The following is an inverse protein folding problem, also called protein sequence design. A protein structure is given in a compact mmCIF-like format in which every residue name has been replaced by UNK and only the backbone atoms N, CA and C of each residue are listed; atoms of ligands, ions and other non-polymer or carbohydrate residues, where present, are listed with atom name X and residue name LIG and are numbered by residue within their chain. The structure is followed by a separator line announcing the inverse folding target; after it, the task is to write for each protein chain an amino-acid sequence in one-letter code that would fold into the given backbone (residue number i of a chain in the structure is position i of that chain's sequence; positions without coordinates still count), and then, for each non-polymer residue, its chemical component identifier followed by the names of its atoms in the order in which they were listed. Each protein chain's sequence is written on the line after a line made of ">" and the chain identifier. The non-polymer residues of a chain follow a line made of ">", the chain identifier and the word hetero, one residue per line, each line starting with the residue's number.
data_IF_570775951933
#
_entry.id   IF_570775951933
#
_cell.length_a   1.000
_cell.length_b   1.000
_cell.length_c   1.000
_cell.angle_alpha   90.00
_cell.angle_beta   90.00
_cell.angle_gamma   90.00
#
_symmetry.space_group_name_H-M   'P 1'
#
loop_
_entity.id
_entity.type
_entity.pdbx_description
1 polymer ?
#
# COMPACT_ATOMS: atom_id res chain seq x y z
N UNK A 1 -21.72 -5.86 -7.14
CA UNK A 1 -22.12 -5.23 -6.32
C UNK A 1 -20.93 -4.81 -5.28
N UNK A 2 -19.81 -4.10 -5.42
CA UNK A 2 -18.80 -3.63 -4.05
C UNK A 2 -19.65 -3.39 -3.11
N UNK A 3 -19.42 -3.50 -1.74
CA UNK A 3 -19.97 -2.49 -0.60
C UNK A 3 -19.02 -1.55 -0.76
N UNK A 4 -19.72 -0.11 -1.10
CA UNK A 4 -18.77 1.13 -0.68
C UNK A 4 -18.99 1.42 0.62
N UNK A 5 -19.14 0.64 1.76
CA UNK A 5 -18.86 1.19 2.71
C UNK A 5 -17.50 0.59 3.42
N UNK A 6 -16.66 1.56 3.48
CA UNK A 6 -15.18 1.81 4.78
C UNK A 6 -15.15 0.59 5.41
N UNK A 7 -14.19 -0.33 5.01
CA UNK A 7 -13.98 -1.15 6.36
C UNK A 7 -12.86 -0.67 7.33
N UNK A 8 -12.25 -0.08 6.73
CA UNK A 8 -10.91 0.49 7.51
C UNK A 8 -10.93 1.94 8.35
N UNK A 9 -10.80 1.91 9.37
CA UNK A 9 -10.28 3.24 9.96
C UNK A 9 -8.85 4.04 9.70
N UNK A 10 -9.26 5.30 9.82
CA UNK A 10 -7.51 6.00 9.52
C UNK A 10 -6.29 5.28 9.90
N UNK A 11 -6.45 4.85 11.17
CA UNK A 11 -5.54 4.00 12.20
C UNK A 11 -5.39 2.81 11.44
N UNK A 12 -6.06 2.34 11.07
CA UNK A 12 -6.12 0.70 10.40
C UNK A 12 -5.26 1.14 9.30
N UNK A 13 -5.66 1.91 8.42
CA UNK A 13 -5.06 2.40 6.77
C UNK A 13 -3.52 2.40 7.04
N UNK A 14 -3.26 3.59 8.36
CA UNK A 14 -2.06 4.10 8.52
C UNK A 14 -1.07 2.27 9.02
N UNK A 15 -1.26 1.99 9.50
CA UNK A 15 -1.40 0.37 10.29
C UNK A 15 -0.62 -0.38 8.91
N UNK A 16 -1.60 -0.30 8.00
CA UNK A 16 -1.81 -1.32 6.90
C UNK A 16 -0.59 -0.77 5.83
N UNK A 17 -0.47 0.55 5.59
CA UNK A 17 0.28 1.15 4.50
C UNK A 17 2.12 0.88 5.22
N UNK A 18 1.93 0.89 6.59
CA UNK A 18 3.02 0.78 6.64
C UNK A 18 3.66 -0.83 7.07
N UNK A 19 2.58 -2.08 7.04
CA UNK A 19 3.26 -2.98 6.88
C UNK A 19 3.31 -3.53 5.47
N UNK A 20 2.79 -3.00 4.68
CA UNK A 20 3.38 -2.91 3.33
C UNK A 20 4.42 -2.84 2.68
N UNK A 21 5.13 -1.23 3.44
CA UNK A 21 6.05 -0.71 3.41
C UNK A 21 7.12 -1.62 3.76
N UNK A 22 7.31 -1.97 5.11
CA UNK A 22 7.75 -3.38 5.69
C UNK A 22 7.63 -4.81 4.80
N UNK A 23 7.17 -5.58 4.06
CA UNK A 23 6.93 -6.30 3.37
C UNK A 23 7.54 -6.09 2.37
N UNK A 24 7.41 -5.18 1.74
CA UNK A 24 7.92 -4.94 0.37
C UNK A 24 9.52 -3.94 0.54
N UNK A 25 10.03 -4.01 2.04
CA UNK A 25 11.30 -2.93 2.10
C UNK A 25 11.00 -1.82 1.24
N UNK A 26 9.67 -1.10 0.91
CA UNK A 26 9.32 -0.18 0.65
C UNK A 26 9.29 -0.27 -0.93
N UNK A 27 9.89 -1.55 -1.44
CA UNK A 27 9.43 -1.31 -2.75
C UNK A 27 7.91 -1.61 -3.35
N UNK A 28 7.88 -0.38 -3.66
CA UNK A 28 5.66 -0.88 -3.35
C UNK A 28 5.70 -0.10 -5.22
N UNK A 29 4.99 -1.36 -5.88
CA UNK A 29 4.52 -1.18 -7.63
C UNK A 29 3.04 -0.48 -6.98
N UNK A 30 2.81 0.10 -7.53
CA UNK A 30 1.12 0.84 -7.21
C UNK A 30 0.39 0.50 -8.46
N UNK A 31 0.56 -0.22 -9.19
CA UNK A 31 0.41 -1.29 -10.74
C UNK A 31 -0.45 -1.43 -10.60
N UNK A 32 -1.88 -1.22 -11.82
CA UNK A 32 -2.78 -2.17 -12.10
C UNK A 32 -2.63 -3.66 -11.84
N UNK A 33 -1.53 -4.21 -12.03
CA UNK A 33 -0.88 -5.92 -12.29
C UNK A 33 -1.56 -6.69 -11.03
N UNK A 34 -2.63 -5.81 -9.95
CA UNK A 34 -3.03 -6.93 -9.24
C UNK A 34 -2.30 -7.06 -7.62
N UNK A 35 -0.41 -7.78 -8.01
CA UNK A 35 0.09 -7.19 -6.63
C UNK A 35 0.07 -6.71 -5.11
N UNK A 36 -0.06 -5.33 -5.95
CA UNK A 36 -0.32 -3.92 -4.99
C UNK A 36 -1.69 -4.39 -3.84
N UNK A 37 -2.89 -4.46 -4.44
CA UNK A 37 -4.32 -4.62 -3.85
C UNK A 37 -4.14 -6.25 -3.21
N UNK A 38 -3.65 -7.26 -3.57
CA UNK A 38 -3.54 -8.56 -3.32
C UNK A 38 -2.85 -8.17 -2.21
N UNK A 39 -1.73 -7.53 -2.20
CA UNK A 39 -0.33 -7.03 -0.97
C UNK A 39 -1.93 -6.69 0.28
N UNK A 40 -2.59 -5.40 -0.10
CA UNK A 40 -3.09 -4.38 0.52
C UNK A 40 -4.32 -5.68 1.57
N UNK A 41 -4.85 -6.34 0.61
CA UNK A 41 -6.23 -7.61 1.23
C UNK A 41 -5.40 -8.26 2.27
N UNK A 42 -4.20 -8.90 1.54
CA UNK A 42 -3.45 -10.00 2.41
C UNK A 42 -2.72 -9.50 4.26
N UNK A 43 -2.75 -8.23 3.78
CA UNK A 43 -1.96 -7.75 4.88
C UNK A 43 -2.89 -6.92 6.10
N UNK A 44 -4.27 -6.74 5.31
CA UNK A 44 -5.63 -6.42 6.01
C UNK A 44 -5.82 -8.02 6.64
N UNK A 45 -6.14 -8.81 5.82
CA UNK A 45 -6.66 -9.93 6.84
C UNK A 45 -5.66 -10.55 7.88
N UNK A 46 -4.01 -10.48 7.11
CA UNK A 46 -3.39 -10.72 8.86
C UNK A 46 -3.45 -9.70 9.77
N UNK A 47 -3.48 -8.62 9.88
CA UNK A 47 -3.94 -7.44 11.06
C UNK A 47 -5.39 -7.82 11.60
N UNK A 48 -6.16 -8.89 10.87
CA UNK A 48 -7.66 -9.34 11.46
C UNK A 48 -8.79 -8.15 11.18
N UNK A 49 -8.32 -7.18 9.78
CA UNK A 49 -9.23 -6.02 9.54
C UNK A 49 -10.48 -6.40 9.20
N UNK A 50 -10.16 -7.29 8.12
CA UNK A 50 -11.40 -8.27 7.03
C UNK A 50 -10.79 -9.67 7.58
N UNK A 51 -11.85 -10.23 7.04
CA UNK A 51 -11.91 -11.78 6.93
C UNK A 51 -10.64 -12.10 5.86
N UNK A 52 -10.24 -13.08 5.87
CA UNK A 52 -9.52 -13.78 4.55
C UNK A 52 -10.41 -13.97 3.38
N UNK A 53 -9.63 -13.27 2.22
CA UNK A 53 -10.27 -13.50 0.64
C UNK A 53 -10.61 -15.01 0.64
N UNK A 54 -11.73 -15.42 0.30
CA UNK A 54 -11.85 -16.62 -0.22
C UNK A 54 -12.49 -16.32 -1.72
N UNK A 55 -11.65 -17.24 -2.73
CA UNK A 55 -11.14 -16.98 -4.00
C UNK A 55 -10.76 -15.35 -4.23
N UNK A 56 -11.26 -15.51 -5.38
CA UNK A 56 -10.71 -13.65 -6.57
C UNK A 56 -11.37 -13.05 -5.95
N UNK A 57 -12.37 -12.68 -4.74
CA UNK A 57 -13.30 -11.82 -4.35
C UNK A 57 -12.60 -10.79 -3.46
N UNK A 58 -12.57 -9.51 -4.32
CA UNK A 58 -11.86 -8.42 -3.32
C UNK A 58 -12.79 -8.20 -2.06
N UNK A 59 -12.17 -8.02 -0.85
CA UNK A 59 -13.15 -7.57 0.60
C UNK A 59 -12.70 -6.07 0.89
N UNK A 60 -11.84 -5.62 0.81
CA UNK A 60 -11.05 -4.18 0.53
C UNK A 60 -11.95 -3.34 -0.24
N UNK A 61 -13.09 -2.32 0.10
CA UNK A 61 -13.40 -1.26 -0.47
C UNK A 61 -12.40 -0.96 -1.56
N UNK A 62 -13.57 -0.23 -2.45
CA UNK A 62 -12.65 1.08 -3.42
C UNK A 62 -12.03 2.07 -2.44
N UNK A 63 -12.87 2.28 -1.81
CA UNK A 63 -12.65 3.72 -0.68
C UNK A 63 -11.40 3.28 -0.03
N UNK A 64 -10.76 2.16 0.89
CA UNK A 64 -10.00 1.52 1.61
C UNK A 64 -8.66 1.56 0.81
N UNK A 65 -9.05 1.24 -0.34
CA UNK A 65 -7.81 1.38 -1.10
C UNK A 65 -6.99 2.55 -1.82
N UNK A 66 -7.71 3.29 -2.19
CA UNK A 66 -7.88 5.05 -2.16
C UNK A 66 -7.07 5.92 -0.88
N UNK A 67 -7.58 5.05 0.03
CA UNK A 67 -7.21 6.06 1.74
C UNK A 67 -5.67 5.56 1.66
N UNK A 68 -5.41 4.38 1.23
CA UNK A 68 -4.14 3.73 1.11
C UNK A 68 -2.96 3.94 0.06
N UNK A 69 -3.89 4.25 -1.07
CA UNK A 69 -2.79 5.03 -1.76
C UNK A 69 -2.47 6.57 -1.82
N UNK A 70 -3.84 7.32 -1.04
CA UNK A 70 -3.32 8.75 -0.42
C UNK A 70 -2.35 8.42 0.37
N UNK A 71 -2.35 8.11 1.67
CA UNK A 71 -1.26 7.49 2.62
C UNK A 71 0.07 7.41 2.38
N UNK A 72 0.23 6.17 1.09
CA UNK A 72 1.38 6.04 0.57
C UNK A 72 2.22 7.72 0.28
N UNK A 73 0.97 8.61 -0.66
CA UNK A 73 1.67 9.86 -1.03
C UNK A 73 1.89 10.73 0.35
N UNK A 74 1.36 10.96 1.23
CA UNK A 74 2.01 11.20 2.47
C UNK A 74 3.12 11.05 2.76
N UNK A 75 3.49 9.22 2.78
CA UNK A 75 4.98 9.17 3.12
C UNK A 75 6.26 9.84 2.07
N UNK A 76 5.72 9.86 0.57
CA UNK A 76 6.33 10.56 -0.38
C UNK A 76 6.55 11.77 -0.02
N UNK A 77 5.30 12.60 0.18
CA UNK A 77 5.74 14.37 0.68
C UNK A 77 6.38 14.27 2.52
N UNK A 78 6.41 13.23 2.94
CA UNK A 78 7.33 13.18 3.63
C UNK A 78 8.39 12.91 4.08
N UNK A 79 8.85 12.79 2.39
CA UNK A 79 10.39 12.21 1.88
C UNK A 79 10.46 10.70 2.61
N UNK A 80 10.12 9.97 3.05
CA UNK A 80 10.06 8.51 3.78
C UNK A 80 10.06 7.94 2.07
N UNK A 81 9.42 7.91 1.62
CA UNK A 81 9.60 6.85 0.47
C UNK A 81 9.84 8.04 -1.17
N UNK A 82 10.45 7.42 -1.99
CA UNK A 82 11.23 8.42 -3.31
C UNK A 82 10.29 7.61 -4.66
N UNK A 83 10.23 8.45 -5.75
CA UNK A 83 9.56 7.64 -6.93
C UNK A 83 11.16 6.87 -7.60
N UNK A 84 11.16 6.09 -7.88
CA UNK A 84 11.95 5.22 -8.53
C UNK A 84 12.26 5.01 -10.32
N UNK A 85 13.48 4.36 -10.74
CA UNK A 85 12.93 4.47 -12.35
C UNK A 85 12.83 3.19 -12.51
N UNK A 86 12.11 2.53 -12.87
CA UNK A 86 11.81 1.50 -13.82
C UNK A 86 12.95 1.60 -15.01
N UNK A 87 13.95 0.40 -15.65
CA UNK A 87 15.20 0.41 -16.33
C UNK A 87 14.17 0.00 -17.50
N UNK A 88 13.19 -0.16 -18.17
CA UNK A 88 12.10 -0.13 -18.79
C UNK A 88 10.70 0.21 -19.07
N UNK A 89 10.36 1.39 -19.81
CA UNK A 89 9.31 1.75 -20.22
C UNK A 89 8.50 2.86 -19.85
N UNK A 90 7.53 3.40 -20.87
CA UNK A 90 7.22 4.49 -20.47
C UNK A 90 5.71 4.65 -19.74
N UNK A 91 6.19 5.07 -18.36
CA UNK A 91 4.53 5.17 -17.13
C UNK A 91 5.00 6.53 -16.95
N UNK A 92 3.90 7.55 -16.76
CA UNK A 92 3.84 8.74 -16.32
C UNK A 92 3.74 9.39 -15.43
N UNK A 93 3.85 8.22 -14.64
CA UNK A 93 3.15 8.47 -12.98
C UNK A 93 3.72 7.10 -12.43
N UNK A 94 4.82 7.56 -12.00
CA UNK A 94 5.88 7.09 -10.98
C UNK A 94 5.24 5.51 -10.28
N UNK A 95 5.10 4.15 -11.22
CA UNK A 95 4.63 3.45 -10.28
C UNK A 95 5.20 2.83 -9.17
N UNK A 96 6.65 2.86 -9.23
CA UNK A 96 7.62 2.34 -8.56
C UNK A 96 7.80 3.01 -7.26
N UNK A 97 7.93 2.85 -5.96
CA UNK A 97 8.57 3.63 -4.76
C UNK A 97 9.54 2.80 -4.44
N UNK A 98 10.09 3.68 -3.72
CA UNK A 98 11.60 3.19 -2.74
C UNK A 98 11.94 3.67 -1.12
N UNK A 99 12.05 3.07 -0.42
CA UNK A 99 12.47 3.20 0.74
C UNK A 99 13.76 4.08 0.53
N UNK A 100 13.79 5.71 0.79
CA UNK A 100 14.87 6.93 1.10
C UNK A 100 15.86 6.63 2.63
N UNK A 101 17.09 7.13 2.13
CA UNK A 101 18.02 6.78 3.68
C UNK A 101 16.80 7.33 5.02
N UNK A 102 16.06 8.81 4.98
CA UNK A 102 15.10 8.74 6.25
C UNK A 102 14.38 7.40 6.35
N UNK A 103 13.70 7.14 5.51
CA UNK A 103 12.37 5.74 4.93
C UNK A 103 13.10 4.67 6.00
N UNK A 104 14.31 4.39 5.93
CA UNK A 104 15.00 3.25 6.09
C UNK A 104 15.16 3.31 7.37
N UNK A 105 15.66 4.23 8.66
CA UNK A 105 15.96 4.66 9.37
C UNK A 105 14.46 5.10 10.42
N UNK A 106 13.29 5.12 9.90
CA UNK A 106 11.88 5.28 9.99
C UNK A 106 11.06 3.78 10.43
N UNK A 107 11.72 3.16 9.36
CA UNK A 107 11.04 1.73 9.46
C UNK A 107 12.00 0.75 10.52
N UNK A 108 13.74 0.85 10.81
CA UNK A 108 14.12 0.39 12.06
C UNK A 108 13.55 0.63 12.95
N UNK A 109 12.97 1.69 13.43
CA UNK A 109 11.68 2.46 14.61
C UNK A 109 10.72 1.44 14.82
N UNK A 110 9.87 1.04 13.67
CA UNK A 110 8.39 0.58 13.50
C UNK A 110 8.58 -0.91 14.11
#
# INVERSE_FOLDING_TARGET
>A
MFSDEDKLNDEQISKLVKQLMKRTNGNINVDKHGDFYDNLQTIASELKYIEKPQYSQSILSYNDTTRSIEKIWEYVMKGVLAPGSLSSGYNIFFPYLHLTEKGRKEMEKW
#
